data_IF_614714412045
#
_entry.id   IF_614714412045
#
_cell.length_a   1.000
_cell.length_b   1.000
_cell.length_c   1.000
_cell.angle_alpha   90.00
_cell.angle_beta   90.00
_cell.angle_gamma   90.00
#
_symmetry.space_group_name_H-M   'P 1'
#
loop_
_entity.id
_entity.type
_entity.pdbx_description
1 polymer ?
#
# COMPACT_ATOMS: atom_id res chain seq x y z
N UNK A 1 -7.72 23.41 -2.19
CA UNK A 1 -6.75 22.85 -3.03
C UNK A 1 -5.81 21.57 -3.02
N UNK A 2 -6.43 20.47 -3.13
CA UNK A 2 -5.38 18.99 -3.31
C UNK A 2 -3.89 19.99 -4.03
N UNK A 3 -2.82 19.73 -2.94
CA UNK A 3 -1.05 20.07 -3.26
C UNK A 3 -1.16 19.10 -4.34
N UNK A 4 -0.50 19.03 -5.94
CA UNK A 4 -0.26 18.39 -6.75
C UNK A 4 0.82 17.79 -6.33
N UNK A 5 2.16 18.04 -5.85
CA UNK A 5 2.62 17.32 -5.01
C UNK A 5 2.43 15.71 -4.08
N UNK A 6 1.41 16.25 -3.09
CA UNK A 6 0.26 15.28 -2.07
C UNK A 6 -0.26 13.83 -3.06
N UNK A 7 -0.74 14.85 -4.25
CA UNK A 7 -1.47 13.70 -4.89
C UNK A 7 -0.60 13.01 -5.98
N UNK A 8 1.02 13.19 -5.90
CA UNK A 8 1.68 12.46 -6.48
C UNK A 8 2.30 11.45 -5.58
N UNK A 9 2.31 11.55 -4.34
CA UNK A 9 3.14 11.12 -2.89
C UNK A 9 1.96 9.94 -3.13
N UNK A 10 0.09 10.19 -2.75
CA UNK A 10 -0.46 9.39 -2.63
C UNK A 10 -0.31 8.63 -3.98
N UNK A 11 -0.12 9.08 -5.26
CA UNK A 11 -0.69 8.01 -6.25
C UNK A 11 1.08 6.87 -5.99
N UNK A 12 1.80 7.70 -5.77
CA UNK A 12 3.46 6.36 -5.55
C UNK A 12 2.94 5.93 -4.52
N UNK A 13 2.39 5.83 -3.34
CA UNK A 13 2.14 5.29 -2.93
C UNK A 13 0.71 3.93 -3.01
N UNK A 14 0.25 4.27 -3.58
CA UNK A 14 -0.87 3.28 -4.31
C UNK A 14 0.19 2.40 -4.90
N UNK A 15 0.64 2.53 -5.97
CA UNK A 15 1.26 1.86 -6.65
C UNK A 15 2.07 1.18 -5.79
N UNK A 16 3.13 1.72 -4.59
CA UNK A 16 3.80 0.91 -4.26
C UNK A 16 3.16 -0.56 -2.99
N UNK A 17 1.73 -0.12 -2.83
CA UNK A 17 0.97 -1.36 -1.90
C UNK A 17 0.50 -2.06 -3.07
N UNK A 18 0.17 -1.88 -4.50
CA UNK A 18 -0.56 -2.75 -5.75
C UNK A 18 1.06 -3.46 -5.65
N UNK A 19 2.37 -3.16 -5.69
CA UNK A 19 3.33 -3.82 -5.99
C UNK A 19 3.53 -5.44 -5.18
N UNK A 20 3.35 -4.44 -4.00
CA UNK A 20 3.58 -5.28 -2.41
C UNK A 20 2.58 -6.19 -2.30
N UNK A 21 1.10 -6.17 -3.08
CA UNK A 21 0.32 -7.30 -2.72
C UNK A 21 0.65 -8.46 -3.92
N UNK A 22 1.00 -7.96 -5.07
CA UNK A 22 1.50 -8.68 -6.21
C UNK A 22 2.39 -9.69 -5.41
N UNK A 23 3.83 -9.07 -5.13
CA UNK A 23 4.65 -9.76 -4.68
C UNK A 23 4.39 -10.47 -3.65
N UNK A 24 3.11 -10.40 -2.44
CA UNK A 24 2.76 -11.30 -1.58
C UNK A 24 1.95 -12.74 -2.45
N UNK A 25 1.35 -12.10 -3.38
CA UNK A 25 0.64 -13.13 -3.75
C UNK A 25 1.74 -14.28 -4.26
N UNK A 26 2.69 -13.73 -5.16
CA UNK A 26 3.62 -14.86 -5.53
C UNK A 26 4.90 -15.45 -4.49
N UNK A 27 4.51 -14.72 -3.34
CA UNK A 27 5.30 -15.43 -2.26
C UNK A 27 4.48 -16.38 -1.77
N UNK A 28 3.25 -15.94 -1.66
CA UNK A 28 2.45 -16.98 -0.87
C UNK A 28 2.20 -18.16 -2.03
N UNK A 29 1.94 -18.10 -3.10
CA UNK A 29 1.97 -19.12 -4.06
C UNK A 29 2.94 -19.97 -4.23
N UNK A 30 4.31 -20.13 -4.04
CA UNK A 30 5.63 -20.17 -3.72
C UNK A 30 5.56 -21.05 -2.30
N UNK A 31 4.40 -20.66 -1.42
CA UNK A 31 5.04 -21.33 -0.15
C UNK A 31 5.82 -20.77 0.55
N UNK A 32 6.00 -19.52 0.69
CA UNK A 32 6.45 -18.54 1.80
C UNK A 32 5.78 -18.28 2.70
N UNK A 33 5.90 -18.24 3.87
CA UNK A 33 5.35 -17.72 4.88
C UNK A 33 5.53 -16.55 4.51
N UNK A 34 3.99 -15.64 4.57
CA UNK A 34 3.73 -14.54 4.42
C UNK A 34 3.35 -13.56 5.48
N UNK A 35 2.43 -14.27 6.62
CA UNK A 35 1.52 -13.67 7.43
C UNK A 35 2.30 -12.39 8.08
N UNK A 36 3.72 -12.33 8.42
CA UNK A 36 4.31 -10.77 8.87
C UNK A 36 4.11 -9.51 7.75
N UNK A 37 4.36 -10.27 6.11
CA UNK A 37 4.15 -9.13 5.54
C UNK A 37 2.86 -8.67 4.97
N UNK A 38 2.27 -9.18 5.27
CA UNK A 38 0.86 -9.11 4.86
C UNK A 38 0.01 -8.48 6.31
N UNK A 39 0.50 -8.52 7.19
CA UNK A 39 0.20 -7.54 8.27
C UNK A 39 1.16 -6.14 8.12
N UNK A 40 2.23 -6.31 7.82
CA UNK A 40 3.13 -4.70 7.66
C UNK A 40 1.84 -4.07 6.15
N UNK A 41 1.79 -4.82 4.69
CA UNK A 41 0.94 -4.38 3.88
C UNK A 41 -0.77 -4.01 4.49
N UNK A 42 -1.13 -4.71 5.26
CA UNK A 42 -2.53 -3.73 5.97
C UNK A 42 -2.33 -2.58 6.24
N UNK A 43 -1.33 -2.21 7.43
CA UNK A 43 -1.06 -1.17 8.25
C UNK A 43 -0.94 0.02 7.25
N UNK A 44 0.00 -0.81 6.36
CA UNK A 44 0.80 0.59 4.54
C UNK A 44 -0.57 0.77 4.22
N UNK A 45 -1.44 0.23 4.31
CA UNK A 45 -2.98 0.27 2.99
C UNK A 45 -3.87 1.43 4.27
N UNK A 46 -4.14 1.06 5.69
CA UNK A 46 -4.38 2.09 6.19
C UNK A 46 -3.86 3.39 6.65
N UNK A 47 -2.92 3.27 6.57
CA UNK A 47 -2.10 4.59 6.83
C UNK A 47 -2.38 5.25 5.08
N UNK A 48 -2.10 4.64 4.75
CA UNK A 48 -2.72 5.51 2.99
C UNK A 48 -4.46 6.29 2.58
N UNK A 49 -5.32 4.83 3.32
CA UNK A 49 -6.59 5.40 3.62
C UNK A 49 -6.85 6.87 4.41
N UNK A 50 -6.24 6.51 5.39
CA UNK A 50 -6.07 7.62 6.31
C UNK A 50 -5.77 8.87 5.73
N UNK A 51 -4.35 8.90 4.79
CA UNK A 51 -3.61 9.50 4.33
C UNK A 51 -4.97 10.33 3.12
N UNK A 52 -5.06 9.65 2.36
CA UNK A 52 -6.90 10.16 1.27
C UNK A 52 -8.16 10.95 2.29
N UNK A 53 -7.96 10.36 2.93
CA UNK A 53 -9.57 11.30 3.83
C UNK A 53 -8.93 12.22 4.71
N UNK A 54 -7.98 12.33 4.98
CA UNK A 54 -7.58 14.09 5.23
C UNK A 54 -7.30 14.51 4.56
N UNK A 55 -6.84 14.42 3.29
CA UNK A 55 -6.64 15.07 2.13
C UNK A 55 -8.31 15.30 0.77
N UNK A 56 -9.20 14.22 1.04
CA UNK A 56 -10.22 14.36 0.23
C UNK A 56 -11.50 15.75 1.04
#
# INVERSE_FOLDING_TARGET
>A
MADPELTAQIADAEKAVSEAEDALKKASAAGIDTADLEKELAEAKEALRKLKEAYS
#
